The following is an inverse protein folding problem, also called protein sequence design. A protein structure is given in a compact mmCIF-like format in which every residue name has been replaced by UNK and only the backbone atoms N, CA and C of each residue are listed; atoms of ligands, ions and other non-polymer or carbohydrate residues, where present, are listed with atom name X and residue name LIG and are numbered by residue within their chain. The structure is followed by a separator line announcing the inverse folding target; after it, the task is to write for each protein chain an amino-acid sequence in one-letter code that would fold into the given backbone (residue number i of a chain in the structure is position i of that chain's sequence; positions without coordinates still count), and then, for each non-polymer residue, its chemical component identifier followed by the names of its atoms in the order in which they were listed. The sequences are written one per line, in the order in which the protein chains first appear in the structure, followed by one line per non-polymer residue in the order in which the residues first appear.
data_IF_703162925506
#
_entry.id   IF_703162925506
#
_cell.length_a   1.000
_cell.length_b   1.000
_cell.length_c   1.000
_cell.angle_alpha   90.00
_cell.angle_beta   90.00
_cell.angle_gamma   90.00
#
_symmetry.space_group_name_H-M   'P 1'
#
loop_
_entity.id
_entity.type
_entity.pdbx_description
1 polymer ?
#
# COMPACT_ATOMS: atom_id res chain seq x y z
N UNK A 1 -1.85 -9.11 17.74
CA UNK A 1 -0.76 -7.78 17.05
C UNK A 1 -1.23 -8.06 15.79
N UNK A 2 -1.59 -6.73 15.33
CA UNK A 2 -1.79 -7.00 13.59
C UNK A 2 -0.32 -7.29 13.11
N UNK A 3 -0.54 -7.98 11.72
CA UNK A 3 0.33 -8.65 10.94
C UNK A 3 1.38 -7.84 10.36
N UNK A 4 1.04 -6.28 10.23
CA UNK A 4 2.01 -5.50 9.47
C UNK A 4 1.24 -5.40 7.81
N UNK A 5 2.72 -5.15 7.39
CA UNK A 5 3.03 -4.77 6.21
C UNK A 5 3.02 -6.77 5.32
N UNK A 6 2.31 -6.86 4.90
CA UNK A 6 2.05 -8.00 4.18
C UNK A 6 2.26 -8.10 2.89
N UNK A 7 2.90 -9.29 2.06
CA UNK A 7 2.37 -9.69 0.54
C UNK A 7 1.25 -10.01 0.74
N UNK A 8 0.59 -9.67 -0.66
CA UNK A 8 -0.75 -9.37 -0.99
C UNK A 8 -0.40 -10.43 -2.24
N UNK A 9 -1.72 -11.86 -2.40
CA UNK A 9 -0.89 -12.70 -3.95
C UNK A 9 -2.53 -12.71 -4.17
N UNK A 10 -3.77 -12.79 -3.72
CA UNK A 10 -4.57 -12.85 -3.44
C UNK A 10 -5.45 -11.92 -4.79
N UNK A 11 -5.05 -11.77 -6.28
CA UNK A 11 -5.83 -11.54 -7.09
C UNK A 11 -6.41 -12.24 -8.50
N UNK A 12 -7.51 -11.88 -8.35
CA UNK A 12 -8.43 -12.54 -9.46
C UNK A 12 -7.26 -12.58 -10.93
N UNK A 13 -8.16 -13.49 -11.69
CA UNK A 13 -7.85 -13.37 -12.91
C UNK A 13 -7.72 -11.80 -13.48
N UNK A 14 -9.06 -11.19 -13.48
CA UNK A 14 -9.03 -9.72 -14.24
C UNK A 14 -8.16 -8.77 -13.26
N UNK A 15 -7.26 -9.42 -12.30
CA UNK A 15 -6.30 -8.27 -12.25
C UNK A 15 -6.20 -7.51 -11.04
N UNK A 16 -7.78 -7.64 -10.32
CA UNK A 16 -7.97 -6.92 -9.05
C UNK A 16 -7.86 -8.19 -8.00
N UNK A 17 -7.98 -7.06 -6.54
CA UNK A 17 -7.71 -7.97 -5.49
C UNK A 17 -9.09 -8.58 -5.25
N UNK A 18 -8.96 -10.00 -4.62
CA UNK A 18 -10.19 -10.47 -3.91
C UNK A 18 -10.22 -10.03 -2.74
N UNK A 19 -11.55 -9.13 -2.37
CA UNK A 19 -11.83 -8.54 -0.96
C UNK A 19 -12.55 -9.58 -0.57
N UNK A 20 -12.29 -9.63 0.93
CA UNK A 20 -13.40 -10.57 1.73
C UNK A 20 -15.01 -9.94 1.93
N UNK A 21 -15.62 -10.07 1.37
CA UNK A 21 -17.05 -9.51 0.95
C UNK A 21 -18.10 -10.41 2.15
N UNK A 22 -17.11 -11.46 2.85
CA UNK A 22 -17.83 -12.68 3.73
C UNK A 22 -17.99 -11.32 5.11
N UNK A 23 -16.74 -11.09 5.48
CA UNK A 23 -16.55 -9.89 6.68
C UNK A 23 -16.75 -8.57 6.49
N UNK A 24 -17.71 -8.13 5.15
CA UNK A 24 -17.73 -6.93 4.63
C UNK A 24 -17.05 -5.87 4.66
N UNK A 25 -16.04 -6.44 3.98
CA UNK A 25 -14.62 -5.67 3.22
C UNK A 25 -15.19 -5.43 1.85
N UNK A 26 -15.64 -3.75 1.66
CA UNK A 26 -15.94 -2.90 0.34
C UNK A 26 -14.48 -2.09 0.29
N UNK A 27 -14.90 -1.84 -1.66
CA UNK A 27 -13.75 -1.09 -2.48
C UNK A 27 -14.83 0.54 -1.89
N UNK A 28 -12.99 1.43 -1.49
CA UNK A 28 -13.63 2.52 -1.61
C UNK A 28 -13.05 3.52 -2.39
N UNK A 29 -11.78 3.04 -3.18
CA UNK A 29 -11.25 4.00 -3.92
C UNK A 29 -10.17 3.10 -4.96
N UNK A 30 -9.68 3.32 -5.85
CA UNK A 30 -8.92 3.36 -6.76
C UNK A 30 -8.31 4.23 -7.51
N UNK A 31 -7.15 4.26 -7.30
CA UNK A 31 -5.84 5.10 -7.97
C UNK A 31 -4.85 4.32 -8.72
N UNK A 32 -4.59 4.87 -9.65
CA UNK A 32 -3.85 4.20 -10.74
C UNK A 32 -2.37 5.09 -10.63
N UNK A 33 -1.24 4.37 -11.65
CA UNK A 33 -0.06 5.17 -11.45
C UNK A 33 0.32 5.49 -10.05
N UNK A 34 0.82 4.82 -9.01
CA UNK A 34 0.76 5.13 -7.60
C UNK A 34 2.15 3.72 -7.53
N UNK A 35 2.98 4.93 -7.16
CA UNK A 35 4.56 4.35 -6.16
C UNK A 35 4.61 3.68 -4.74
N UNK A 36 5.35 2.54 -4.72
CA UNK A 36 4.92 2.48 -3.39
C UNK A 36 6.55 2.34 -2.97
N UNK A 37 7.44 2.59 -1.72
CA UNK A 37 8.54 2.74 -1.16
C UNK A 37 8.25 2.00 0.12
N UNK A 38 9.15 1.01 0.52
CA UNK A 38 9.19 0.38 1.70
C UNK A 38 10.53 0.44 2.56
N UNK A 39 10.41 1.51 3.52
CA UNK A 39 11.39 1.75 4.62
C UNK A 39 12.22 2.97 3.82
N UNK A 40 13.80 2.68 3.29
CA UNK A 40 14.53 4.11 2.78
C UNK A 40 15.00 3.15 1.12
N UNK A 41 14.12 2.39 0.70
CA UNK A 41 14.12 1.72 -0.77
C UNK A 41 13.47 3.16 -1.59
N UNK A 42 13.77 2.71 -2.65
CA UNK A 42 13.56 3.60 -3.65
C UNK A 42 12.32 3.23 -4.03
N UNK A 43 11.34 4.06 -4.64
CA UNK A 43 10.06 3.43 -4.87
C UNK A 43 9.88 2.31 -6.01
N UNK A 44 9.10 1.82 -6.43
CA UNK A 44 9.06 0.68 -6.92
C UNK A 44 7.91 1.24 -8.50
N UNK A 45 8.59 0.73 -9.57
CA UNK A 45 7.42 0.82 -10.13
C UNK A 45 5.91 0.86 -10.38
N UNK A 46 5.28 2.32 -10.89
CA UNK A 46 4.16 2.32 -10.84
C UNK A 46 2.71 1.48 -10.60
N UNK A 47 2.14 1.36 -9.78
CA UNK A 47 1.57 -0.07 -9.87
C UNK A 47 0.09 0.67 -9.65
N UNK A 48 -1.00 -0.31 -9.56
CA UNK A 48 -2.56 0.31 -8.92
C UNK A 48 -3.17 0.03 -6.99
N UNK A 49 -3.11 1.28 -6.58
CA UNK A 49 -3.75 1.37 -4.95
C UNK A 49 -5.16 0.74 -4.79
N UNK A 50 -5.75 0.07 -4.50
CA UNK A 50 -6.59 -0.30 -4.10
C UNK A 50 -7.31 -0.18 -2.51
N UNK A 51 -7.99 1.33 -2.21
CA UNK A 51 -8.50 1.44 -0.81
C UNK A 51 -9.68 0.84 -0.53
N UNK A 52 -9.90 0.24 0.68
CA UNK A 52 -10.85 -0.89 0.63
C UNK A 52 -11.31 -0.18 2.43
N UNK A 53 -12.22 -0.49 2.92
CA UNK A 53 -12.80 -0.56 4.33
C UNK A 53 -12.15 -0.66 5.22
N UNK A 54 -11.29 -1.70 5.20
CA UNK A 54 -10.39 -2.72 6.24
C UNK A 54 -9.29 -2.58 5.95
N UNK A 55 -8.06 -2.06 4.37
CA UNK A 55 -6.76 -2.37 4.33
C UNK A 55 -6.37 -1.59 3.26
N UNK A 56 -5.25 -1.31 2.76
CA UNK A 56 -4.81 -0.57 1.99
C UNK A 56 -4.09 -1.77 0.84
N UNK A 57 -4.64 -1.95 -0.32
CA UNK A 57 -3.48 -2.83 -1.32
C UNK A 57 -3.02 -2.19 -2.32
N UNK A 58 -1.53 -2.61 -2.52
CA UNK A 58 -1.06 -2.04 -3.76
C UNK A 58 -0.41 -3.99 -5.04
N UNK A 59 -0.96 -3.28 -6.15
CA UNK A 59 -0.85 -4.20 -7.09
C UNK A 59 0.46 -3.75 -7.59
N UNK A 60 1.53 -4.30 -8.36
CA UNK A 60 2.41 -4.15 -9.44
C UNK A 60 1.81 -4.49 -10.66
N UNK A 61 2.28 -3.14 -11.57
CA UNK A 61 1.86 -3.22 -12.72
C UNK A 61 2.84 -4.03 -13.33
N UNK A 62 3.53 -3.80 -13.25
CA UNK A 62 5.33 -4.25 -13.57
C UNK A 62 5.19 -5.45 -13.41
N UNK A 63 5.13 -6.02 -12.53
CA UNK A 63 5.75 -7.52 -12.35
C UNK A 63 4.20 -8.28 -11.91
N UNK A 64 3.63 -9.21 -12.40
CA UNK A 64 2.53 -9.82 -11.63
C UNK A 64 2.24 -10.77 -10.81
N UNK A 65 1.42 -10.80 -9.92
CA UNK A 65 1.63 -11.71 -8.52
C UNK A 65 2.67 -10.82 -7.88
N UNK A 66 3.10 -9.77 -7.92
CA UNK A 66 3.44 -9.12 -7.06
C UNK A 66 2.55 -7.99 -6.09
N UNK A 67 2.18 -7.90 -5.05
CA UNK A 67 1.47 -7.11 -4.21
C UNK A 67 1.89 -6.91 -2.62
N UNK A 68 1.28 -5.67 -2.03
CA UNK A 68 1.85 -5.28 -0.96
C UNK A 68 0.01 -4.95 -0.30
N UNK A 69 -0.60 -5.75 0.95
CA UNK A 69 -1.37 -4.77 1.59
C UNK A 69 -1.13 -4.55 3.06
N UNK A 70 -1.57 -3.85 3.60
CA UNK A 70 -1.35 -2.98 4.94
C UNK A 70 -2.65 -2.72 5.70
N UNK A 71 -3.56 -3.82 7.08
CA UNK A 71 -4.64 -3.30 7.44
C UNK A 71 -4.54 -1.94 8.16
N UNK A 72 -5.52 -1.06 8.27
CA UNK A 72 -6.00 0.38 8.59
C UNK A 72 -5.15 -0.50 10.31
N UNK A 73 -5.67 -0.81 11.15
CA UNK A 73 -5.38 -1.19 12.45
C UNK A 73 -3.97 -1.72 12.72
N UNK A 74 -3.02 -1.62 11.30
CA UNK A 74 -1.46 -1.89 11.46
C UNK A 74 -1.01 -0.74 11.33
N UNK A 75 -1.45 0.86 10.80
CA UNK A 75 -0.86 1.93 10.38
C UNK A 75 -0.92 3.15 11.66
N UNK A 76 -0.23 3.01 12.54
CA UNK A 76 0.42 3.76 13.56
C UNK A 76 0.06 5.15 13.40
N UNK A 77 0.38 5.70 12.40
CA UNK A 77 0.70 7.28 11.61
C UNK A 77 0.51 7.38 10.09
N UNK A 78 -0.38 8.30 9.71
CA UNK A 78 -0.01 8.29 8.51
C UNK A 78 0.01 10.05 8.49
N UNK A 79 0.86 10.46 7.19
CA UNK A 79 0.84 11.95 7.12
C UNK A 79 0.96 12.38 5.31
N UNK A 80 0.49 13.36 5.20
CA UNK A 80 0.78 13.59 3.83
C UNK A 80 2.35 14.85 3.84
N UNK A 81 2.92 14.27 2.57
CA UNK A 81 4.28 15.28 2.15
C UNK A 81 3.94 15.60 1.20
N UNK A 82 4.73 16.82 1.29
CA UNK A 82 4.67 17.58 -0.16
C UNK A 82 6.33 18.05 -0.25
N UNK A 83 7.11 17.72 0.78
CA UNK A 83 8.25 17.97 0.48
C UNK A 83 9.58 16.93 -0.98
N UNK A 84 9.43 18.04 -1.97
CA UNK A 84 9.46 17.31 -2.79
C UNK A 84 11.16 17.01 -3.34
N UNK A 85 12.36 17.37 -1.87
CA UNK A 85 13.46 16.39 -1.62
C UNK A 85 13.49 15.00 -1.31
N UNK A 86 12.73 14.81 -0.56
CA UNK A 86 12.38 13.45 -0.15
C UNK A 86 11.80 12.52 -2.04
N UNK A 87 10.92 12.93 -2.32
CA UNK A 87 10.43 12.55 -3.59
C UNK A 87 9.87 13.53 -4.11
N UNK A 88 9.35 13.15 -5.71
CA UNK A 88 9.45 13.93 -6.66
C UNK A 88 8.32 14.48 -6.70
N UNK A 89 6.99 13.88 -5.96
CA UNK A 89 5.75 14.13 -6.21
C UNK A 89 5.29 14.17 -5.16
N UNK A 90 4.59 14.73 -4.41
CA UNK A 90 3.57 14.61 -3.19
C UNK A 90 3.00 13.18 -2.77
N UNK A 91 3.20 12.82 -1.29
CA UNK A 91 3.30 11.28 -1.30
C UNK A 91 2.60 10.91 0.41
N UNK A 92 1.99 10.05 0.65
CA UNK A 92 1.45 9.80 1.81
C UNK A 92 2.57 8.83 2.40
N UNK A 93 3.38 9.17 3.77
CA UNK A 93 3.85 8.28 4.31
C UNK A 93 3.06 7.77 5.59
N UNK A 94 3.39 6.14 6.21
CA UNK A 94 2.53 5.72 6.45
C UNK A 94 4.02 4.82 7.63
N UNK A 95 3.39 4.88 8.91
CA UNK A 95 4.14 3.77 9.92
C UNK A 95 3.36 2.63 10.10
N UNK A 96 4.05 1.62 9.91
CA UNK A 96 2.86 0.49 9.91
C UNK A 96 3.91 -0.32 11.50
N UNK A 97 3.07 -0.84 12.43
CA UNK A 97 3.05 -1.51 13.61
C UNK A 97 3.32 -3.40 13.09
N UNK A 98 4.27 -3.44 12.67
CA UNK A 98 3.72 -5.42 12.40
C UNK A 98 4.48 -5.86 13.76
N UNK A 99 4.42 -7.35 13.46
CA UNK A 99 4.78 -8.28 14.61
C UNK A 99 6.13 -8.30 14.74
N UNK A 100 6.94 -8.72 15.75
CA UNK A 100 8.29 -8.15 15.81
C UNK A 100 9.34 -9.26 14.85
N UNK A 101 8.27 -10.53 14.64
CA UNK A 101 9.02 -11.10 13.45
C UNK A 101 8.96 -10.81 11.95
N UNK A 102 8.35 -9.83 11.55
CA UNK A 102 8.23 -9.07 10.41
C UNK A 102 9.63 -8.80 9.62
N UNK A 103 9.78 -9.21 8.88
CA UNK A 103 11.15 -8.86 8.30
C UNK A 103 10.88 -7.58 7.60
N UNK A 104 9.63 -7.13 7.87
CA UNK A 104 9.31 -5.76 7.39
C UNK A 104 8.69 -5.16 8.77
N UNK A 105 9.87 -4.05 9.08
CA UNK A 105 9.72 -3.39 10.25
C UNK A 105 9.89 -1.99 9.19
N UNK A 106 8.89 -1.80 9.30
CA UNK A 106 8.95 -0.97 7.34
C UNK A 106 7.59 -0.01 7.88
N UNK A 107 8.23 1.83 7.65
CA UNK A 107 7.29 2.71 7.22
C UNK A 107 7.08 1.95 5.58
N UNK A 108 5.64 2.60 5.22
CA UNK A 108 5.42 2.68 3.48
C UNK A 108 5.28 4.12 3.39
N UNK A 109 5.63 4.57 2.39
CA UNK A 109 5.38 5.96 1.70
C UNK A 109 4.65 5.64 0.32
N UNK A 110 3.43 6.00 0.10
CA UNK A 110 2.79 6.00 -1.34
C UNK A 110 2.67 7.12 -1.76
N UNK A 111 3.92 6.80 -3.22
CA UNK A 111 3.77 8.26 -3.99
C UNK A 111 2.71 8.34 -4.86
N UNK A 112 2.39 9.51 -5.03
CA UNK A 112 0.80 9.30 -5.91
C UNK A 112 0.75 9.98 -7.39
N UNK A 113 1.39 9.91 -8.23
CA UNK A 113 1.58 10.71 -9.45
C UNK A 113 0.09 11.21 -10.26
N UNK A 114 -0.36 11.77 -8.74
CA UNK A 114 -1.53 12.75 -9.13
C UNK A 114 -1.50 13.91 -8.38
N UNK A 115 -1.39 15.36 -9.25
CA UNK A 115 -1.42 16.31 -8.51
C UNK A 115 -3.16 16.34 -7.67
N UNK A 116 -2.54 16.46 -6.53
CA UNK A 116 -3.52 16.34 -5.29
C UNK A 116 -4.74 18.19 -5.28
#
# INVERSE_FOLDING_TARGET
MAPGLQRFTDIADDGTPQLDAASGEELVRVDRTVAVALGPRSPESPGTLFVTTRRVIWLSEAEKGKGYAVDFLAISLHAVSRDLEAYPSPCIYTQVIGAASSPFADTVVLVIDSAF
#
